data_IF_737455572800
#
_entry.id   IF_737455572800
#
_cell.length_a   1.000
_cell.length_b   1.000
_cell.length_c   1.000
_cell.angle_alpha   90.00
_cell.angle_beta   90.00
_cell.angle_gamma   90.00
#
_symmetry.space_group_name_H-M   'P 1'
#
loop_
_entity.id
_entity.type
_entity.pdbx_description
1 polymer ?
#
# COMPACT_ATOMS: atom_id res chain seq x y z
N UNK A 1 9.81 -14.36 -1.81
CA UNK A 1 9.43 -13.14 -1.42
C UNK A 1 7.96 -13.04 -1.46
N UNK A 2 6.99 -13.57 -2.23
CA UNK A 2 5.36 -13.44 -2.32
C UNK A 2 5.03 -14.31 -0.67
N UNK A 3 5.77 -15.58 -0.24
CA UNK A 3 5.87 -15.86 1.11
C UNK A 3 6.26 -14.68 2.45
N UNK A 4 7.09 -14.16 2.33
CA UNK A 4 7.30 -12.91 3.23
C UNK A 4 6.42 -12.16 2.99
N UNK A 5 5.92 -11.81 1.94
CA UNK A 5 4.81 -10.83 1.83
C UNK A 5 3.97 -10.98 2.55
N UNK A 6 3.50 -12.16 2.16
CA UNK A 6 1.49 -12.88 3.09
C UNK A 6 2.24 -13.02 4.57
N UNK A 7 3.49 -13.06 4.61
CA UNK A 7 3.88 -12.85 6.38
C UNK A 7 3.44 -11.54 7.14
N UNK A 8 3.76 -10.96 6.61
CA UNK A 8 3.68 -9.22 6.92
C UNK A 8 2.02 -9.58 6.57
N UNK A 9 1.22 -9.74 5.89
CA UNK A 9 -0.25 -9.48 5.77
C UNK A 9 -0.98 -9.77 6.69
N UNK A 10 -0.26 -10.97 7.00
CA UNK A 10 -1.57 -11.91 8.59
C UNK A 10 -0.80 -10.97 9.39
N UNK A 11 0.33 -10.74 9.61
CA UNK A 11 0.76 -9.72 10.91
C UNK A 11 -0.12 -8.56 11.03
N UNK A 12 -0.78 -7.81 9.83
CA UNK A 12 -1.34 -6.37 9.94
C UNK A 12 -2.63 -6.94 10.41
N UNK A 13 -3.10 -8.03 9.87
CA UNK A 13 -4.43 -8.57 9.96
C UNK A 13 -4.37 -8.96 11.28
N UNK A 14 -3.88 -9.58 12.02
CA UNK A 14 -3.63 -10.18 13.83
C UNK A 14 -3.70 -8.39 14.20
N UNK A 15 -3.05 -7.19 13.58
CA UNK A 15 -2.89 -6.65 14.92
C UNK A 15 -4.02 -5.67 14.72
N UNK A 16 -4.88 -5.87 13.26
CA UNK A 16 -5.97 -5.28 13.19
C UNK A 16 -6.90 -5.81 14.52
N UNK A 17 -7.31 -7.23 13.90
CA UNK A 17 -8.29 -7.63 14.83
C UNK A 17 -7.97 -7.89 16.56
N UNK A 18 -6.53 -7.35 16.98
CA UNK A 18 -6.10 -7.36 18.44
C UNK A 18 -6.46 -5.57 18.87
N UNK A 19 -6.84 -5.12 17.98
CA UNK A 19 -6.52 -2.85 17.80
C UNK A 19 -8.12 -3.04 17.76
N UNK A 20 -9.12 -2.55 18.84
CA UNK A 20 -10.90 -2.09 18.59
C UNK A 20 -10.48 -0.87 18.05
N UNK A 21 -9.64 -0.11 18.21
CA UNK A 21 -10.28 1.30 17.66
C UNK A 21 -10.78 1.55 16.05
N UNK A 22 -11.61 2.10 15.95
CA UNK A 22 -12.31 1.71 14.11
C UNK A 22 -11.11 2.92 13.30
N UNK A 23 -10.50 4.07 13.95
CA UNK A 23 -9.73 4.84 13.12
C UNK A 23 -8.67 4.33 12.85
N UNK A 24 -8.22 3.66 13.50
CA UNK A 24 -6.18 3.12 13.77
C UNK A 24 -7.07 1.82 12.41
N UNK A 25 -8.27 0.89 12.74
CA UNK A 25 -8.67 -0.11 12.10
C UNK A 25 -8.57 0.00 10.86
N UNK A 26 -9.64 1.53 10.40
CA UNK A 26 -9.47 2.01 8.75
C UNK A 26 -8.31 1.97 8.20
N UNK A 27 -7.06 2.31 8.41
CA UNK A 27 -5.76 2.37 8.30
C UNK A 27 -5.00 1.41 8.33
N UNK A 28 -4.90 0.73 9.04
CA UNK A 28 -4.59 -1.00 9.25
C UNK A 28 -5.47 -1.46 8.13
N UNK A 29 -6.83 -1.87 7.64
CA UNK A 29 -6.92 -2.20 6.43
C UNK A 29 -6.87 -2.13 5.31
N UNK A 30 -6.49 -0.38 5.38
CA UNK A 30 -6.15 0.28 3.85
C UNK A 30 -4.99 -0.44 4.05
N UNK A 31 -4.19 -0.34 4.49
CA UNK A 31 -2.44 -0.55 4.67
C UNK A 31 -2.31 -2.71 3.61
N UNK A 32 -3.44 -3.22 4.42
CA UNK A 32 -3.58 -4.73 3.87
C UNK A 32 -4.06 -4.80 2.38
N UNK A 33 -5.29 -4.22 2.18
CA UNK A 33 -5.61 -3.70 0.87
C UNK A 33 -4.05 -3.74 -0.66
N UNK A 34 -3.80 -2.44 0.34
CA UNK A 34 -3.10 -1.71 -0.79
C UNK A 34 -1.35 -2.46 -0.89
N UNK A 35 -0.85 -3.34 0.32
CA UNK A 35 -0.14 -4.34 0.35
C UNK A 35 -0.54 -5.19 -0.64
N UNK A 36 -1.22 -6.00 -0.36
CA UNK A 36 -1.96 -7.55 -1.59
C UNK A 36 -1.93 -6.58 -2.51
N UNK A 37 -2.58 -5.33 -3.15
CA UNK A 37 -2.51 -5.26 -4.79
C UNK A 37 -1.27 -4.86 -5.21
N UNK A 38 -0.02 -4.12 -4.25
CA UNK A 38 1.21 -4.27 -5.01
C UNK A 38 1.41 -5.85 -4.80
N UNK A 39 1.51 -6.58 -4.45
CA UNK A 39 1.68 -8.21 -4.27
C UNK A 39 1.45 -9.11 -5.34
N UNK A 40 -0.38 -8.77 -6.15
CA UNK A 40 -0.62 -9.54 -7.02
C UNK A 40 0.01 -8.53 -8.21
N UNK A 41 0.24 -7.39 -8.30
CA UNK A 41 0.87 -6.75 -9.02
C UNK A 41 2.49 -7.41 -9.67
N UNK A 42 2.93 -7.57 -8.61
CA UNK A 42 4.25 -8.50 -8.84
C UNK A 42 3.97 -9.22 -9.27
N UNK A 43 3.49 -10.59 -9.05
CA UNK A 43 3.04 -12.01 -9.61
C UNK A 43 2.82 -11.53 -10.85
N UNK A 44 1.83 -10.91 -11.35
CA UNK A 44 1.60 -10.55 -12.57
C UNK A 44 2.75 -10.32 -13.79
N UNK A 45 3.30 -9.30 -12.66
CA UNK A 45 4.93 -8.35 -13.79
C UNK A 45 5.96 -8.71 -12.77
N UNK A 46 6.74 -9.89 -13.16
CA UNK A 46 7.82 -9.92 -12.10
C UNK A 46 9.24 -8.83 -12.09
N UNK A 47 8.74 -8.33 -13.23
CA UNK A 47 10.30 -7.25 -14.13
C UNK A 47 9.91 -6.05 -12.89
N UNK A 48 9.03 -5.70 -12.00
CA UNK A 48 8.89 -4.92 -11.18
C UNK A 48 9.49 -5.46 -9.50
N UNK A 49 9.90 -6.40 -9.32
CA UNK A 49 10.20 -6.77 -8.04
C UNK A 49 11.18 -6.05 -7.54
N UNK A 50 12.55 -5.44 -8.15
CA UNK A 50 13.10 -4.38 -7.90
C UNK A 50 12.81 -3.53 -7.34
N UNK A 51 11.31 -3.00 -7.28
CA UNK A 51 10.58 -1.59 -7.14
C UNK A 51 9.81 -1.97 -5.48
N UNK A 52 9.74 -2.83 -5.29
CA UNK A 52 9.18 -3.38 -4.06
C UNK A 52 10.55 -3.78 -3.06
N UNK A 53 12.08 -4.03 -3.34
CA UNK A 53 12.86 -4.22 -2.45
C UNK A 53 13.02 -3.32 -0.81
N UNK A 54 12.12 -2.19 -1.03
CA UNK A 54 12.76 -1.17 0.00
C UNK A 54 11.47 -1.83 1.02
N UNK A 55 10.26 -1.77 0.17
CA UNK A 55 9.05 -2.05 0.86
C UNK A 55 8.89 -3.84 2.01
N UNK A 56 9.61 -4.47 1.08
CA UNK A 56 10.18 -5.86 2.01
C UNK A 56 10.87 -5.59 2.82
N UNK A 57 12.26 -4.85 2.35
CA UNK A 57 12.98 -5.20 4.14
C UNK A 57 13.01 -4.27 4.85
N UNK A 58 12.51 -2.76 4.22
CA UNK A 58 12.24 -1.81 5.14
C UNK A 58 10.53 -1.35 6.07
N UNK A 59 10.32 -0.90 4.75
CA UNK A 59 8.77 -0.17 4.95
C UNK A 59 7.61 -1.47 5.70
N UNK A 60 7.65 -2.33 5.40
CA UNK A 60 6.23 -3.23 5.77
C UNK A 60 6.93 -4.21 6.88
N UNK A 61 8.52 -4.29 7.29
CA UNK A 61 8.51 -4.59 8.91
C UNK A 61 8.72 -3.43 9.74
N UNK A 62 8.66 -2.48 9.49
CA UNK A 62 8.41 -1.45 10.39
C UNK A 62 7.25 -0.65 10.42
N UNK A 63 6.19 -0.96 9.69
CA UNK A 63 4.86 -0.76 9.59
C UNK A 63 4.49 -1.77 10.62
N UNK A 64 5.12 -3.06 10.51
CA UNK A 64 4.39 -4.33 11.48
C UNK A 64 4.70 -4.01 12.98
N UNK A 65 5.93 -3.33 13.51
CA UNK A 65 7.09 -3.12 14.55
C UNK A 65 6.05 -2.01 15.18
N UNK A 66 5.56 -0.91 14.27
CA UNK A 66 4.82 0.53 14.94
C UNK A 66 3.30 -0.13 15.22
N UNK A 67 2.95 -0.95 14.54
CA UNK A 67 1.27 -1.59 14.92
C UNK A 67 1.45 -2.69 15.75
N UNK A 68 2.58 -3.39 16.43
CA UNK A 68 2.70 -4.10 17.79
C UNK A 68 2.94 -3.15 18.79
N UNK A 69 3.57 -1.81 18.86
CA UNK A 69 3.95 -1.19 19.27
C UNK A 69 2.62 0.01 19.71
N UNK A 70 1.63 -0.18 18.63
CA UNK A 70 0.37 0.63 19.38
C UNK A 70 -0.62 -0.23 19.81
N UNK A 71 -0.59 -1.65 19.62
CA UNK A 71 -1.28 -2.47 20.18
C UNK A 71 -0.89 -2.92 21.70
N UNK A 72 0.50 -2.53 22.07
CA UNK A 72 1.11 -2.68 23.37
C UNK A 72 0.66 -1.79 24.12
N UNK A 73 0.71 -0.18 23.69
CA UNK A 73 0.08 0.89 24.10
C UNK A 73 -1.05 1.33 24.23
N UNK A 74 -2.21 0.87 23.09
CA UNK A 74 -3.87 0.51 23.68
C UNK A 74 -4.14 -0.08 24.66
N UNK A 75 -3.32 -1.17 25.05
CA UNK A 75 -3.66 -2.60 26.03
C UNK A 75 -3.15 -1.85 27.52
N UNK A 76 -3.06 -0.74 27.20
CA UNK A 76 -2.44 -0.13 28.96
C UNK A 76 -3.75 0.28 29.89
N UNK A 77 -3.93 -0.27 30.32
CA UNK A 77 -4.99 0.80 31.68
C UNK A 77 -4.95 2.07 32.05
N UNK A 78 -4.00 2.48 31.95
CA UNK A 78 -3.75 4.02 32.10
C UNK A 78 -3.04 4.38 30.78
N UNK A 79 -3.67 5.47 30.26
CA UNK A 79 -3.56 6.04 29.13
C UNK A 79 -3.28 7.65 29.02
N UNK A 80 -1.52 7.37 29.66
CA UNK A 80 -0.97 8.67 29.82
C UNK A 80 -0.67 9.73 28.79
N UNK A 81 -0.11 10.56 28.89
CA UNK A 81 0.10 11.71 27.91
C UNK A 81 0.93 10.69 27.21
N UNK A 82 2.54 9.84 27.52
CA UNK A 82 3.18 9.25 26.32
C UNK A 82 2.98 8.44 25.63
N UNK A 83 1.73 7.51 26.14
CA UNK A 83 1.07 6.23 25.68
C UNK A 83 0.00 7.11 24.59
N UNK A 84 -1.07 8.87 24.49
CA UNK A 84 -1.53 8.59 23.58
C UNK A 84 -0.95 9.65 22.79
N UNK A 85 0.21 9.99 23.00
CA UNK A 85 0.79 10.93 22.29
C UNK A 85 1.61 10.03 21.30
N UNK A 86 2.06 9.04 21.94
CA UNK A 86 2.65 7.72 21.06
C UNK A 86 2.02 7.77 20.18
N UNK A 87 0.62 6.83 20.42
CA UNK A 87 -0.45 6.46 19.63
C UNK A 87 -0.56 7.38 18.39
N UNK A 88 -1.07 8.91 18.78
CA UNK A 88 -1.21 9.48 18.08
C UNK A 88 -0.17 9.93 16.65
N UNK A 89 0.73 9.73 16.81
CA UNK A 89 2.24 9.62 16.20
C UNK A 89 2.38 8.25 15.31
N UNK A 90 1.84 7.28 15.47
CA UNK A 90 1.89 5.69 14.93
C UNK A 90 0.59 6.09 13.61
N UNK A 91 -0.55 6.85 14.41
CA UNK A 91 -1.56 6.66 13.15
C UNK A 91 -1.30 7.79 12.34
N UNK A 92 -0.57 9.03 12.47
CA UNK A 92 -0.20 9.67 11.58
C UNK A 92 0.63 9.46 10.38
N UNK A 93 1.69 8.21 10.98
CA UNK A 93 2.86 7.74 10.21
C UNK A 93 2.09 6.51 9.47
N UNK A 94 0.68 5.95 10.02
CA UNK A 94 0.03 5.26 9.42
C UNK A 94 -0.17 6.05 7.83
N UNK A 95 -0.71 6.76 8.00
CA UNK A 95 -1.12 7.25 7.15
C UNK A 95 -0.54 7.77 6.04
N UNK A 96 0.89 8.20 6.39
CA UNK A 96 2.11 8.78 5.62
C UNK A 96 2.25 7.22 4.89
N UNK A 97 2.84 6.29 5.52
CA UNK A 97 2.77 4.99 4.97
C UNK A 97 1.66 4.39 4.25
N UNK A 98 0.22 4.28 3.93
CA UNK A 98 -1.24 4.50 3.18
C UNK A 98 -0.73 5.10 1.94
N UNK A 99 -0.12 6.20 1.99
CA UNK A 99 0.24 7.87 0.61
C UNK A 99 1.43 7.13 0.16
N UNK A 100 2.24 6.47 0.60
CA UNK A 100 3.36 6.40 0.08
C UNK A 100 3.40 4.82 -1.00
N UNK A 101 2.30 3.80 -0.17
CA UNK A 101 2.04 2.52 -0.61
C UNK A 101 1.17 3.10 -1.82
N UNK A 102 0.11 3.36 -1.79
CA UNK A 102 -0.64 4.36 -2.85
C UNK A 102 0.13 4.86 -4.18
N UNK A 103 1.23 5.33 -3.90
CA UNK A 103 2.10 6.11 -4.88
C UNK A 103 3.18 4.72 -5.21
N UNK A 104 3.25 3.81 -4.86
CA UNK A 104 4.17 2.59 -5.03
C UNK A 104 3.24 1.79 -6.23
N UNK A 105 2.17 1.63 -5.67
CA UNK A 105 1.33 0.99 -6.58
C UNK A 105 0.73 1.68 -7.73
N UNK A 106 0.83 3.01 -7.78
CA UNK A 106 0.33 3.65 -8.88
C UNK A 106 2.30 3.34 -9.96
N UNK A 107 2.81 3.61 -9.79
CA UNK A 107 4.30 3.59 -10.22
C UNK A 107 4.51 2.13 -10.65
N UNK A 108 4.00 1.08 -10.11
CA UNK A 108 4.08 -0.11 -10.96
C UNK A 108 3.12 -0.34 -12.41
N UNK A 109 2.13 0.51 -12.38
CA UNK A 109 1.30 0.78 -13.56
C UNK A 109 1.69 1.56 -14.72
N UNK A 110 2.92 2.07 -14.35
CA UNK A 110 3.32 3.35 -15.69
C UNK A 110 3.78 2.54 -17.04
N UNK A 111 4.08 1.52 -17.26
CA UNK A 111 4.02 1.13 -18.12
C UNK A 111 3.56 0.79 -18.65
N UNK A 112 2.06 0.12 -18.24
CA UNK A 112 0.52 -0.01 -18.49
C UNK A 112 -0.08 1.08 -19.37
N UNK A 113 0.05 2.32 -18.17
CA UNK A 113 -0.42 3.70 -18.59
C UNK A 113 0.41 4.27 -20.06
N UNK A 114 1.65 3.59 -20.10
CA UNK A 114 2.69 4.17 -21.41
C UNK A 114 1.74 3.34 -22.65
N UNK A 115 2.11 2.23 -22.43
CA UNK A 115 1.37 1.29 -23.63
C UNK A 115 -0.44 1.27 -23.79
N UNK A 116 -1.07 2.11 -22.75
CA UNK A 116 -2.22 2.52 -23.52
C UNK A 116 -2.15 3.60 -24.23
N UNK A 117 -1.75 4.97 -23.59
CA UNK A 117 -1.55 5.71 -24.22
C UNK A 117 -0.68 5.80 -25.86
N UNK A 118 0.09 4.85 -25.76
CA UNK A 118 0.68 4.48 -27.11
C UNK A 118 -0.67 4.19 -27.91
N UNK A 119 -1.42 3.11 -27.64
CA UNK A 119 -2.68 2.49 -28.37
C UNK A 119 -3.54 3.49 -28.44
N UNK A 120 -3.94 4.14 -28.00
CA UNK A 120 -4.89 4.92 -27.85
C UNK A 120 -4.55 6.03 -29.32
N UNK A 121 -3.16 6.68 -29.13
CA UNK A 121 -2.61 7.22 -30.21
C UNK A 121 -2.85 6.72 -31.82
N UNK A 122 -2.50 5.36 -31.52
CA UNK A 122 -2.41 4.82 -33.19
C UNK A 122 -3.92 4.44 -33.21
N UNK A 123 -4.47 4.45 -32.20
CA UNK A 123 -6.29 4.17 -32.73
C UNK A 123 -6.88 5.24 -33.35
N UNK A 124 -6.54 6.23 -32.43
CA UNK A 124 -6.75 7.72 -33.50
C UNK A 124 -6.79 8.32 -34.59
N UNK A 125 -4.92 8.05 -34.82
CA UNK A 125 -4.58 8.17 -35.88
C UNK A 125 -5.39 7.29 -37.39
N UNK A 126 -5.46 6.26 -36.92
CA UNK A 126 -6.32 4.81 -37.58
C UNK A 126 -7.87 5.65 -38.09
N UNK A 127 -8.21 5.66 -36.57
CA UNK A 127 -9.31 6.74 -37.22
C UNK A 127 -10.00 7.78 -38.42
N UNK A 128 -8.72 8.76 -37.78
CA UNK A 128 -8.90 9.88 -38.60
C UNK A 128 -8.69 9.72 -40.25
N UNK A 129 -7.31 8.53 -40.30
CA UNK A 129 -7.36 8.50 -41.74
C UNK A 129 -8.57 7.49 -43.01
N UNK A 130 -9.69 7.35 -42.20
CA UNK A 130 -10.28 6.43 -42.28
C UNK A 130 -11.97 7.38 -42.36
N UNK A 131 -11.61 8.84 -42.21
CA UNK A 131 -12.73 9.98 -41.60
C UNK A 131 -13.75 9.68 -40.94
N UNK A 132 -13.25 8.54 -39.49
CA UNK A 132 -14.20 8.15 -38.30
C UNK A 132 -13.94 9.10 -37.14
N UNK A 133 -12.75 10.00 -36.88
CA UNK A 133 -12.58 10.73 -36.16
C UNK A 133 -12.02 11.85 -36.70
N UNK A 134 -12.37 13.02 -35.79
CA UNK A 134 -12.03 14.25 -36.17
C UNK A 134 -11.31 14.86 -34.80
N UNK A 135 -10.25 15.25 -34.86
CA UNK A 135 -9.36 15.72 -33.39
C UNK A 135 -10.51 17.08 -33.27
#
# INVERSE_FOLDING_TARGET
>A
MIEAGNAYIRKIRECNDAIPGEVVSEKMSRMELLTKRIFARVEQNPEVVTDIRRLMEYYLPTAVKLLEAYEELDAQPVQGENILSSKKEIEDTLDTLNIAFEKLLDDLFQETAWDVSSDISVLKTMLAQEGLYEK
#
